data_IF_023427724638
#
_entry.id   IF_023427724638
#
_cell.length_a   1.000
_cell.length_b   1.000
_cell.length_c   1.000
_cell.angle_alpha   90.00
_cell.angle_beta   90.00
_cell.angle_gamma   90.00
#
_symmetry.space_group_name_H-M   'P 1'
#
loop_
_entity.id
_entity.type
_entity.pdbx_description
1 polymer ?
#
# COMPACT_ATOMS: atom_id res chain seq x y z
N UNK A 1 -43.80 32.95 0.27
CA UNK A 1 -43.74 33.64 -0.88
C UNK A 1 -42.40 33.34 -1.12
N UNK A 2 -42.06 32.94 -2.10
CA UNK A 2 -40.39 32.73 -2.82
C UNK A 2 -40.42 34.24 -3.63
N UNK A 3 -39.29 35.42 -2.70
CA UNK A 3 -38.94 36.34 -3.42
C UNK A 3 -38.16 35.87 -4.81
N UNK A 4 -39.17 36.01 -5.96
CA UNK A 4 -37.85 35.65 -6.97
C UNK A 4 -37.04 37.41 -7.07
N UNK A 5 -35.51 37.47 -6.51
CA UNK A 5 -34.88 38.35 -6.57
C UNK A 5 -34.74 38.35 -8.39
N UNK A 6 -34.69 39.64 -8.49
CA UNK A 6 -34.45 40.12 -10.59
C UNK A 6 -33.28 39.70 -11.34
N UNK A 7 -33.14 38.71 -11.95
CA UNK A 7 -32.14 38.64 -12.67
C UNK A 7 -31.10 40.16 -13.31
N UNK A 8 -30.56 40.72 -12.40
CA UNK A 8 -29.48 41.91 -12.97
C UNK A 8 -28.62 41.40 -13.78
N UNK A 9 -27.86 42.30 -14.38
CA UNK A 9 -26.96 42.49 -15.30
C UNK A 9 -25.87 41.43 -14.79
N UNK A 10 -25.44 42.42 -13.75
CA UNK A 10 -24.61 41.66 -12.80
C UNK A 10 -24.51 40.34 -12.36
N UNK A 11 -25.60 39.66 -11.89
CA UNK A 11 -25.72 38.13 -11.79
C UNK A 11 -25.56 37.95 -12.89
N UNK A 12 -26.15 37.74 -13.61
CA UNK A 12 -25.84 37.07 -14.90
C UNK A 12 -24.06 37.03 -15.32
N UNK A 13 -23.96 37.99 -15.44
CA UNK A 13 -22.33 37.71 -15.40
C UNK A 13 -21.47 37.20 -14.36
N UNK A 14 -21.71 37.01 -13.55
CA UNK A 14 -21.42 36.10 -12.42
C UNK A 14 -21.52 34.97 -12.22
N UNK A 15 -22.67 34.26 -12.90
CA UNK A 15 -23.33 33.16 -13.47
C UNK A 15 -22.70 32.87 -14.34
N UNK A 16 -21.93 33.62 -15.52
CA UNK A 16 -21.25 33.07 -16.59
C UNK A 16 -20.01 32.84 -16.22
N UNK A 17 -19.14 33.99 -15.45
CA UNK A 17 -18.48 33.67 -15.20
C UNK A 17 -17.62 32.39 -14.14
N UNK A 18 -18.83 32.28 -13.60
CA UNK A 18 -18.64 30.45 -12.36
C UNK A 18 -19.31 29.53 -13.30
N UNK A 19 -19.58 29.56 -14.53
CA UNK A 19 -19.95 28.25 -15.38
C UNK A 19 -18.45 28.32 -16.19
N UNK A 20 -18.30 29.37 -17.32
CA UNK A 20 -16.84 29.42 -17.50
C UNK A 20 -15.62 29.01 -16.79
N UNK A 21 -15.34 29.50 -15.74
CA UNK A 21 -14.27 28.67 -14.78
C UNK A 21 -14.66 27.28 -14.23
N UNK A 22 -15.80 26.96 -14.17
CA UNK A 22 -15.76 25.60 -13.50
C UNK A 22 -15.45 24.70 -15.16
N UNK A 23 -16.26 25.15 -16.23
CA UNK A 23 -15.80 24.46 -17.42
C UNK A 23 -14.52 24.36 -17.87
N UNK A 24 -13.69 25.46 -17.49
CA UNK A 24 -11.82 25.93 -17.93
C UNK A 24 -11.10 25.15 -16.65
N UNK A 25 -11.74 25.04 -15.93
CA UNK A 25 -11.43 23.49 -14.59
C UNK A 25 -11.39 22.41 -14.98
N UNK A 26 -12.99 22.20 -15.14
CA UNK A 26 -12.90 20.44 -15.86
C UNK A 26 -12.13 20.24 -17.16
N UNK A 27 -11.50 21.71 -17.98
CA UNK A 27 -10.77 21.21 -19.47
C UNK A 27 -9.31 20.99 -18.45
N UNK A 28 -9.18 21.66 -17.73
CA UNK A 28 -7.40 21.75 -17.52
C UNK A 28 -7.24 20.61 -16.24
N UNK A 29 -8.38 19.70 -15.48
CA UNK A 29 -8.04 18.48 -14.88
C UNK A 29 -8.19 17.57 -16.08
N UNK A 30 -8.74 17.39 -17.53
CA UNK A 30 -8.60 16.45 -18.21
C UNK A 30 -7.30 16.04 -19.35
N UNK A 31 -6.73 17.82 -19.43
CA UNK A 31 -5.55 17.65 -19.92
C UNK A 31 -4.46 17.50 -18.88
N UNK A 32 -4.45 17.60 -17.80
CA UNK A 32 -4.00 16.95 -16.98
C UNK A 32 -3.78 15.68 -16.27
N UNK A 33 -4.64 14.84 -15.92
CA UNK A 33 -5.01 13.45 -15.71
C UNK A 33 -3.98 12.67 -15.81
N UNK A 34 -2.79 12.80 -16.84
CA UNK A 34 -2.22 12.37 -16.76
C UNK A 34 -0.84 12.10 -15.93
N UNK A 35 -0.79 13.55 -15.26
CA UNK A 35 0.32 14.19 -14.24
C UNK A 35 -0.24 13.82 -12.90
N UNK A 36 -1.34 14.21 -12.49
CA UNK A 36 -2.46 14.28 -11.65
C UNK A 36 -2.07 13.06 -10.63
N UNK A 37 -2.53 11.81 -11.47
CA UNK A 37 -2.22 10.72 -10.65
C UNK A 37 -0.91 10.30 -9.85
N UNK A 38 0.39 10.67 -10.77
CA UNK A 38 1.95 10.45 -10.11
C UNK A 38 2.11 11.92 -9.45
N UNK A 39 1.32 12.88 -9.76
CA UNK A 39 1.89 13.88 -9.00
C UNK A 39 1.02 13.52 -6.84
N UNK A 40 -0.18 12.91 -7.24
CA UNK A 40 -1.25 12.78 -6.21
C UNK A 40 -0.40 11.94 -5.35
N UNK A 41 0.22 10.74 -6.08
CA UNK A 41 1.05 9.43 -5.23
C UNK A 41 2.12 10.02 -4.72
N UNK A 42 3.51 10.91 -5.21
CA UNK A 42 4.38 11.96 -4.84
C UNK A 42 3.96 12.48 -3.80
N UNK A 43 2.80 13.31 -3.61
CA UNK A 43 2.45 14.27 -2.02
C UNK A 43 2.08 13.26 -0.99
N UNK A 44 1.42 12.27 -0.97
CA UNK A 44 0.96 11.16 0.04
C UNK A 44 2.28 10.52 0.42
N UNK A 45 3.12 10.14 0.00
CA UNK A 45 4.88 9.57 -0.13
C UNK A 45 5.49 11.18 0.13
N UNK A 46 5.45 11.79 -0.53
CA UNK A 46 6.04 13.04 0.72
C UNK A 46 5.31 13.51 2.01
N UNK A 47 4.06 13.31 2.34
CA UNK A 47 3.21 13.74 3.22
C UNK A 47 4.14 12.25 4.27
N UNK A 48 3.80 11.11 3.86
CA UNK A 48 4.49 10.15 4.62
C UNK A 48 5.69 10.55 5.08
N UNK A 49 6.61 10.94 4.18
CA UNK A 49 8.25 11.12 4.66
C UNK A 49 8.30 12.24 5.26
N UNK A 50 7.49 13.25 5.27
CA UNK A 50 7.88 14.97 5.79
C UNK A 50 8.36 14.24 7.41
N UNK A 51 7.45 13.84 8.34
CA UNK A 51 7.81 13.44 9.69
C UNK A 51 9.36 13.13 10.21
N UNK A 52 9.87 12.20 8.99
CA UNK A 52 11.04 11.54 8.68
C UNK A 52 12.38 12.57 9.17
N UNK A 53 11.70 13.02 7.65
CA UNK A 53 12.50 14.60 7.60
C UNK A 53 12.33 15.69 8.51
N UNK A 54 11.57 15.95 8.97
CA UNK A 54 11.50 16.77 9.92
C UNK A 54 12.20 16.42 11.66
N UNK A 55 11.97 15.04 11.68
CA UNK A 55 12.86 14.27 13.05
C UNK A 55 14.56 14.08 12.88
N UNK A 56 14.89 14.16 11.32
CA UNK A 56 16.18 14.35 11.13
C UNK A 56 17.00 15.82 11.50
N UNK A 57 15.96 16.46 10.48
CA UNK A 57 16.18 17.46 10.43
C UNK A 57 16.25 18.03 12.17
N UNK A 58 15.35 17.88 13.17
CA UNK A 58 15.76 18.24 13.97
C UNK A 58 16.65 17.74 15.16
N UNK A 59 16.80 16.17 14.89
CA UNK A 59 18.08 15.51 15.83
C UNK A 59 19.46 15.84 15.59
N UNK A 60 19.90 16.03 14.22
CA UNK A 60 20.95 16.50 13.36
C UNK A 60 21.22 17.74 13.17
N UNK A 61 20.50 18.85 13.85
CA UNK A 61 20.14 20.32 13.71
C UNK A 61 20.07 20.95 12.33
N UNK A 62 19.94 19.98 11.37
CA UNK A 62 20.52 20.44 9.95
C UNK A 62 19.80 21.97 9.54
N UNK A 63 20.60 22.53 9.05
CA UNK A 63 20.70 24.02 8.30
C UNK A 63 19.22 23.69 7.08
N UNK A 64 19.87 22.94 6.17
CA UNK A 64 19.03 22.56 5.05
C UNK A 64 18.07 21.29 5.47
N UNK A 65 17.06 21.64 4.16
CA UNK A 65 16.25 19.84 3.85
C UNK A 65 17.15 19.15 3.06
N UNK A 66 17.74 19.68 2.28
CA UNK A 66 18.76 18.05 1.14
C UNK A 66 19.26 17.20 2.21
N UNK A 67 19.69 17.33 2.73
CA UNK A 67 20.35 16.24 4.08
C UNK A 67 19.26 15.54 4.55
N UNK A 68 18.51 16.36 5.45
CA UNK A 68 16.98 15.78 5.88
C UNK A 68 16.45 14.61 5.46
N UNK A 69 16.12 15.34 3.69
CA UNK A 69 15.53 14.54 2.88
C UNK A 69 16.52 12.58 2.51
N UNK A 70 17.51 13.20 2.28
CA UNK A 70 18.48 12.13 1.96
C UNK A 70 18.36 11.13 2.76
N UNK A 71 18.62 11.28 3.81
CA UNK A 71 18.72 10.39 5.23
C UNK A 71 17.63 10.08 5.56
N UNK A 72 16.06 10.42 5.24
CA UNK A 72 14.75 10.37 5.79
C UNK A 72 15.12 8.75 4.06
N UNK A 73 15.26 9.35 2.93
CA UNK A 73 15.51 8.10 1.97
C UNK A 73 16.00 6.49 2.68
N UNK A 74 17.33 6.96 2.94
CA UNK A 74 18.50 6.11 3.15
C UNK A 74 17.99 5.47 4.15
N UNK A 75 16.86 5.72 5.18
CA UNK A 75 16.63 5.78 6.71
C UNK A 75 15.17 4.37 5.97
N UNK A 76 14.21 4.98 5.17
CA UNK A 76 12.89 4.22 4.47
C UNK A 76 13.87 2.84 3.61
N UNK A 77 14.93 3.02 3.13
CA UNK A 77 15.72 1.87 2.10
C UNK A 77 16.24 1.04 2.90
N UNK A 78 16.84 1.30 3.96
CA UNK A 78 17.97 0.45 4.43
C UNK A 78 17.01 -0.27 5.70
N UNK A 79 15.63 0.34 6.22
CA UNK A 79 14.83 -0.14 6.97
C UNK A 79 13.65 -1.36 6.31
N UNK A 80 13.60 -1.19 4.93
CA UNK A 80 13.18 -1.93 4.16
C UNK A 80 13.68 -3.02 3.69
N UNK A 81 15.48 -2.46 3.42
CA UNK A 81 16.66 -3.96 2.69
C UNK A 81 16.37 -4.90 3.94
N UNK A 82 16.48 -4.01 4.75
CA UNK A 82 16.90 -5.22 6.41
C UNK A 82 15.36 -6.32 6.90
N UNK A 83 14.54 -5.41 6.66
CA UNK A 83 13.27 -6.35 6.35
C UNK A 83 13.12 -7.62 5.73
N UNK A 84 13.17 -7.38 3.93
CA UNK A 84 13.74 -8.07 3.54
C UNK A 84 14.64 -9.06 3.21
N UNK A 85 16.20 -8.78 3.76
CA UNK A 85 16.87 -9.95 4.27
C UNK A 85 16.60 -10.56 5.33
N UNK A 86 15.75 -10.27 6.09
CA UNK A 86 15.29 -10.55 7.55
C UNK A 86 14.15 -11.72 7.19
N UNK A 87 13.06 -11.26 6.55
CA UNK A 87 11.65 -12.37 6.19
C UNK A 87 12.07 -12.80 4.90
N UNK A 88 12.51 -12.55 4.04
CA UNK A 88 12.43 -13.02 2.69
C UNK A 88 12.89 -14.05 2.68
N UNK A 89 13.98 -14.44 3.26
CA UNK A 89 14.11 -16.49 3.29
C UNK A 89 13.46 -17.37 3.75
N UNK A 90 12.87 -16.63 4.90
CA UNK A 90 11.39 -17.70 5.62
C UNK A 90 10.64 -17.48 4.82
N UNK A 91 10.26 -16.23 4.12
CA UNK A 91 8.83 -16.61 3.54
C UNK A 91 9.36 -17.69 1.97
N UNK A 92 10.37 -17.54 1.46
CA UNK A 92 11.10 -18.68 0.19
C UNK A 92 10.20 -20.26 1.07
N UNK A 93 11.29 -20.12 1.88
CA UNK A 93 11.36 -21.68 2.52
C UNK A 93 10.21 -21.83 2.95
N UNK A 94 8.94 -21.54 3.68
CA UNK A 94 7.60 -21.48 3.96
C UNK A 94 6.96 -21.66 2.99
N UNK A 95 6.92 -21.06 1.59
CA UNK A 95 6.52 -20.94 0.25
C UNK A 95 6.66 -22.33 -0.18
N UNK A 96 8.08 -22.58 -0.07
CA UNK A 96 8.18 -23.68 -0.61
C UNK A 96 8.13 -25.15 0.02
N UNK A 97 7.83 -24.81 1.52
CA UNK A 97 6.70 -26.03 2.21
C UNK A 97 5.41 -26.33 1.81
N UNK A 98 4.82 -25.01 1.50
CA UNK A 98 3.75 -24.67 1.27
C UNK A 98 3.50 -25.65 -0.31
N UNK A 99 4.06 -25.59 -0.83
CA UNK A 99 3.94 -26.28 -2.02
C UNK A 99 3.81 -27.72 -2.17
N UNK A 100 5.08 -27.74 -1.38
CA UNK A 100 5.09 -29.84 -0.79
C UNK A 100 3.75 -30.31 -0.60
N UNK A 101 3.01 -29.34 0.40
CA UNK A 101 1.30 -30.02 0.64
C UNK A 101 0.52 -29.59 0.10
N UNK A 102 0.60 -28.88 -1.39
CA UNK A 102 -0.49 -28.65 -2.02
C UNK A 102 -0.04 -29.87 -2.96
N UNK A 103 0.90 -30.10 -3.16
CA UNK A 103 1.49 -30.95 -4.34
C UNK A 103 0.93 -32.47 -3.79
N UNK A 104 0.93 -32.91 -2.70
CA UNK A 104 0.67 -33.97 -1.87
C UNK A 104 -1.15 -33.71 -1.89
N UNK A 105 -2.02 -32.85 -1.83
CA UNK A 105 -3.28 -32.87 -1.17
C UNK A 105 -3.90 -33.24 -3.25
N UNK A 106 -2.89 -32.72 -3.83
CA UNK A 106 -3.12 -33.15 -5.39
C UNK A 106 -3.02 -34.06 -5.74
N UNK A 107 -2.06 -34.76 -5.79
CA UNK A 107 -1.29 -36.25 -6.46
C UNK A 107 -1.77 -37.73 -5.36
N UNK A 108 -1.74 -37.24 -3.76
CA UNK A 108 -2.42 -38.68 -3.38
C UNK A 108 -3.64 -38.29 -2.88
N UNK A 109 -4.36 -38.13 -3.46
CA UNK A 109 -6.12 -37.77 -3.46
C UNK A 109 -6.40 -37.63 -1.64
N UNK A 110 -5.70 -37.17 -1.37
CA UNK A 110 -5.98 -36.85 0.68
C UNK A 110 -7.48 -35.86 0.48
N UNK A 111 -8.49 -36.97 0.88
CA UNK A 111 -9.41 -36.28 1.13
C UNK A 111 -9.40 -35.01 2.25
N UNK A 112 -9.69 -33.90 2.35
CA UNK A 112 -9.60 -33.00 3.21
C UNK A 112 -10.70 -33.25 4.25
N UNK A 113 -10.94 -33.53 5.54
CA UNK A 113 -11.57 -33.87 6.41
C UNK A 113 -12.55 -32.92 6.26
N UNK A 114 -14.10 -33.37 6.54
CA UNK A 114 -15.22 -32.61 6.47
C UNK A 114 -15.37 -31.26 5.93
N UNK A 115 -14.73 -31.72 4.67
CA UNK A 115 -15.20 -30.71 3.24
C UNK A 115 -16.10 -31.67 2.08
N UNK A 116 -17.60 -30.97 1.67
CA UNK A 116 -18.15 -31.68 0.73
C UNK A 116 -17.26 -31.85 -0.37
N UNK A 117 -17.58 -33.32 -1.17
CA UNK A 117 -16.81 -33.44 -2.20
C UNK A 117 -17.14 -32.76 -3.54
N UNK A 118 -18.38 -32.32 -3.38
CA UNK A 118 -18.63 -30.89 -4.32
C UNK A 118 -18.07 -29.66 -4.07
N UNK A 119 -17.42 -29.26 -3.07
CA UNK A 119 -15.95 -28.03 -2.94
C UNK A 119 -14.90 -28.91 -3.34
N UNK A 120 -14.75 -30.04 -3.20
CA UNK A 120 -13.37 -30.94 -3.53
C UNK A 120 -13.25 -30.78 -5.45
N UNK A 121 -14.64 -31.22 -5.83
CA UNK A 121 -14.95 -30.76 -7.34
C UNK A 121 -14.29 -29.63 -7.89
N UNK A 122 -15.32 -28.18 -7.34
CA UNK A 122 -15.39 -26.95 -7.49
C UNK A 122 -13.41 -26.64 -7.90
N UNK A 123 -13.08 -27.06 -6.88
CA UNK A 123 -11.37 -26.83 -6.65
C UNK A 123 -10.66 -27.32 -7.40
N UNK A 124 -11.11 -28.52 -7.74
CA UNK A 124 -10.40 -29.41 -8.74
C UNK A 124 -10.52 -29.02 -10.44
N UNK A 125 -11.78 -28.63 -10.57
CA UNK A 125 -11.93 -27.83 -11.80
C UNK A 125 -12.06 -26.31 -11.72
N UNK A 126 -11.38 -25.96 -10.69
CA UNK A 126 -11.56 -24.24 -11.08
C UNK A 126 -9.75 -24.13 -10.47
N UNK A 127 -9.24 -24.46 -9.72
CA UNK A 127 -7.76 -24.31 -9.68
C UNK A 127 -7.04 -25.28 -9.96
N UNK A 128 -6.02 -24.68 -10.90
CA UNK A 128 -5.13 -25.47 -12.45
C UNK A 128 -4.12 -25.79 -10.80
N UNK A 129 -3.83 -26.33 -9.63
CA UNK A 129 -3.16 -26.52 -8.75
C UNK A 129 -0.89 -26.49 -9.42
N UNK A 130 -1.25 -27.52 -10.33
CA UNK A 130 0.24 -27.41 -11.39
C UNK A 130 0.65 -26.57 -11.72
N UNK A 131 -0.05 -25.11 -12.03
CA UNK A 131 0.49 -23.86 -12.33
C UNK A 131 0.07 -23.01 -10.91
N UNK A 132 -0.24 -23.09 -9.85
CA UNK A 132 -0.06 -22.76 -8.73
C UNK A 132 1.01 -23.05 -7.77
N UNK A 133 1.55 -24.18 -8.16
CA UNK A 133 2.58 -25.04 -7.39
C UNK A 133 4.17 -24.61 -8.22
N UNK A 134 3.90 -24.08 -9.64
CA UNK A 134 5.03 -23.79 -10.40
C UNK A 134 4.81 -22.40 -10.16
N UNK A 135 3.95 -21.66 -9.83
CA UNK A 135 4.09 -19.71 -9.08
C UNK A 135 4.78 -20.06 -8.04
N UNK A 136 4.50 -21.10 -6.92
CA UNK A 136 5.11 -21.28 -5.53
C UNK A 136 6.68 -21.98 -5.93
N UNK A 137 7.22 -21.96 -7.05
CA UNK A 137 8.69 -22.36 -6.43
C UNK A 137 9.69 -21.53 -6.75
N UNK A 138 10.59 -22.29 -5.79
CA UNK A 138 11.32 -21.12 -5.30
C UNK A 138 12.63 -20.95 -6.26
N UNK A 139 12.77 -21.22 -7.55
CA UNK A 139 13.46 -21.17 -8.22
C UNK A 139 12.80 -19.96 -9.47
N UNK A 140 11.27 -19.91 -9.18
CA UNK A 140 10.24 -19.28 -9.63
C UNK A 140 10.81 -17.53 -8.86
N UNK A 141 10.28 -18.06 -7.73
CA UNK A 141 10.36 -16.35 -6.79
C UNK A 141 12.11 -16.09 -6.99
N UNK A 142 12.91 -17.37 -6.87
CA UNK A 142 14.63 -16.25 -6.95
C UNK A 142 15.06 -15.58 -8.66
N UNK A 143 14.32 -15.95 -9.41
CA UNK A 143 13.96 -15.63 -10.90
C UNK A 143 13.15 -14.39 -10.47
N UNK A 144 12.14 -13.87 -9.96
CA UNK A 144 11.37 -12.94 -9.71
C UNK A 144 12.00 -11.78 -8.94
N UNK A 145 12.64 -11.97 -7.98
CA UNK A 145 13.87 -10.69 -6.94
C UNK A 145 15.22 -10.79 -7.98
N UNK A 146 15.76 -11.56 -8.86
CA UNK A 146 16.92 -11.82 -9.48
C UNK A 146 16.37 -10.54 -10.78
N UNK A 147 15.18 -10.80 -11.52
CA UNK A 147 14.85 -10.49 -12.49
C UNK A 147 14.13 -8.32 -11.80
N UNK A 148 13.69 -8.91 -10.34
CA UNK A 148 13.33 -7.37 -9.75
C UNK A 148 15.01 -5.98 -9.55
N UNK A 149 15.77 -6.99 -9.42
CA UNK A 149 17.27 -6.51 -9.39
C UNK A 149 18.03 -6.81 -10.13
N UNK A 150 17.98 -6.88 -11.53
CA UNK A 150 18.83 -7.30 -13.02
C UNK A 150 17.69 -6.46 -13.61
N UNK A 151 16.38 -6.19 -13.61
CA UNK A 151 15.45 -5.21 -14.06
C UNK A 151 16.48 -3.47 -14.16
N UNK A 152 16.79 -3.79 -12.64
CA UNK A 152 17.82 -2.86 -12.57
C UNK A 152 18.98 -2.65 -12.49
N UNK A 153 19.46 -3.92 -13.60
CA UNK A 153 20.89 -4.08 -14.57
C UNK A 153 20.69 -3.63 -15.56
N UNK A 154 19.43 -4.05 -16.38
CA UNK A 154 19.16 -3.31 -17.44
C UNK A 154 18.93 -2.46 -18.08
N UNK A 155 18.88 -1.18 -16.83
CA UNK A 155 19.06 -0.15 -17.18
C UNK A 155 20.49 0.25 -17.86
N UNK A 156 21.43 -0.88 -18.13
CA UNK A 156 22.48 -0.70 -19.08
C UNK A 156 22.37 -0.97 -20.61
N UNK A 157 21.42 -2.03 -20.77
CA UNK A 157 21.20 -2.76 -22.11
C UNK A 157 20.72 -2.38 -22.53
N UNK A 158 19.07 -1.86 -22.46
CA UNK A 158 18.59 -0.81 -23.11
C UNK A 158 17.57 -1.16 -24.25
N UNK A 159 16.13 -1.49 -23.61
CA UNK A 159 14.98 -1.36 -24.35
C UNK A 159 14.48 -0.30 -23.99
N UNK A 160 13.90 0.91 -25.46
CA UNK A 160 12.75 1.95 -25.52
C UNK A 160 12.08 1.73 -24.39
N UNK A 161 11.06 1.09 -24.03
CA UNK A 161 9.86 0.49 -23.28
C UNK A 161 10.92 0.79 -21.74
N UNK A 162 11.68 0.09 -21.41
CA UNK A 162 12.53 0.73 -19.74
C UNK A 162 12.75 1.78 -19.54
N UNK A 163 13.19 2.69 -20.36
CA UNK A 163 13.48 3.96 -20.09
C UNK A 163 12.44 5.06 -20.05
N UNK A 164 11.23 4.51 -20.91
CA UNK A 164 10.22 5.49 -20.61
C UNK A 164 9.48 4.89 -19.19
N UNK A 165 9.37 3.61 -18.78
CA UNK A 165 9.09 3.24 -17.40
C UNK A 165 10.13 4.15 -16.32
N UNK A 166 11.05 4.39 -16.49
CA UNK A 166 12.00 5.06 -15.51
C UNK A 166 12.20 6.12 -15.59
N UNK A 167 11.96 6.84 -16.50
CA UNK A 167 11.47 8.14 -16.52
C UNK A 167 10.40 8.60 -16.37
N UNK A 168 9.22 7.48 -16.01
CA UNK A 168 8.48 7.65 -15.21
C UNK A 168 8.45 7.62 -13.94
N UNK A 169 8.86 6.54 -13.34
CA UNK A 169 9.67 6.81 -11.67
C UNK A 169 10.22 7.55 -11.49
N UNK A 170 11.18 8.04 -12.18
CA UNK A 170 12.19 9.35 -12.15
C UNK A 170 11.27 10.70 -11.28
N UNK A 171 10.58 10.63 -12.90
CA UNK A 171 9.31 12.11 -12.19
C UNK A 171 8.55 11.62 -11.19
N UNK A 172 8.30 10.81 -10.85
CA UNK A 172 7.61 10.93 -9.55
C UNK A 172 8.36 11.00 -8.10
N UNK A 173 9.93 10.29 -8.05
CA UNK A 173 10.70 10.38 -7.17
C UNK A 173 11.01 11.84 -7.18
N UNK A 174 11.43 12.24 -8.13
CA UNK A 174 11.35 14.09 -8.41
C UNK A 174 10.27 14.59 -7.97
N UNK A 175 9.21 14.68 -7.85
CA UNK A 175 7.91 15.02 -7.45
C UNK A 175 8.07 14.97 -5.99
N UNK A 176 8.37 13.71 -5.61
CA UNK A 176 8.42 13.76 -3.92
C UNK A 176 9.75 14.52 -3.20
N UNK A 177 10.81 14.75 -4.15
CA UNK A 177 11.92 15.73 -3.64
C UNK A 177 11.59 16.79 -3.60
N UNK A 178 10.89 17.33 -4.56
CA UNK A 178 10.78 18.66 -5.03
C UNK A 178 9.49 19.55 -3.72
N UNK A 179 8.61 18.29 -3.55
CA UNK A 179 7.40 18.75 -2.79
C UNK A 179 7.66 18.74 -1.41
N UNK A 180 8.77 17.45 -0.72
CA UNK A 180 9.65 17.41 0.24
C UNK A 180 10.69 19.31 0.53
N UNK A 181 11.12 19.35 -0.22
CA UNK A 181 12.19 20.54 -0.43
C UNK A 181 11.60 21.58 -0.22
N UNK A 182 10.21 21.85 -0.61
CA UNK A 182 9.36 23.32 -0.50
C UNK A 182 8.25 22.77 0.17
N UNK A 183 7.92 21.94 1.14
CA UNK A 183 7.07 21.66 1.67
C UNK A 183 6.34 22.81 2.70
N UNK A 184 6.97 23.37 3.02
CA UNK A 184 6.55 24.83 4.15
C UNK A 184 6.24 25.58 2.99
N UNK A 185 7.13 26.23 2.25
CA UNK A 185 6.58 27.05 0.93
C UNK A 185 5.40 27.06 0.81
N UNK A 186 4.98 25.29 0.17
CA UNK A 186 3.67 24.48 -0.69
C UNK A 186 3.00 24.96 0.62
N UNK A 187 2.52 25.19 1.98
CA UNK A 187 1.53 24.86 2.51
C UNK A 187 1.67 26.38 2.94
N UNK A 188 2.63 27.11 3.05
CA UNK A 188 2.04 28.73 3.27
C UNK A 188 1.43 29.00 1.89
N UNK A 189 1.43 28.76 0.70
CA UNK A 189 1.09 29.22 -0.34
C UNK A 189 -0.12 29.11 -0.52
N UNK A 190 -0.76 27.63 -0.18
CA UNK A 190 -2.12 27.76 -0.04
C UNK A 190 -2.57 28.39 1.11
N UNK A 191 -1.89 28.74 1.85
CA UNK A 191 -2.58 29.81 3.30
C UNK A 191 -2.85 30.85 2.93
N UNK A 192 -2.24 31.26 1.51
CA UNK A 192 -2.32 32.84 1.15
C UNK A 192 -3.22 32.66 0.15
N UNK A 193 -3.48 31.42 -0.63
CA UNK A 193 -4.61 31.63 -1.40
C UNK A 193 -6.11 31.61 -1.23
N UNK A 194 -5.86 31.26 0.39
CA UNK A 194 -7.51 31.67 1.07
C UNK A 194 -7.41 33.01 1.09
N UNK A 195 -8.93 33.64 0.82
CA UNK A 195 -9.80 34.65 1.16
C UNK A 195 -9.53 35.01 2.61
N UNK A 196 -8.36 36.83 2.84
CA UNK A 196 -8.80 37.01 4.39
C UNK A 196 -9.23 36.51 5.25
N UNK A 197 -10.97 36.51 4.84
CA UNK A 197 -12.14 36.43 5.69
C UNK A 197 -12.08 34.92 6.28
N UNK A 198 -11.60 33.91 5.18
CA UNK A 198 -12.18 32.65 5.79
C UNK A 198 -10.54 31.89 6.52
N UNK A 199 -10.22 32.80 6.08
CA UNK A 199 -7.98 32.28 6.48
C UNK A 199 -8.22 31.68 7.91
N UNK A 200 -8.81 32.50 9.15
CA UNK A 200 -8.76 31.61 10.21
C UNK A 200 -9.14 30.18 10.67
N UNK A 201 -9.91 30.52 9.93
CA UNK A 201 -11.06 29.28 10.13
C UNK A 201 -10.46 28.41 9.58
N UNK A 202 -10.03 28.43 8.32
CA UNK A 202 -9.52 27.24 7.54
C UNK A 202 -8.23 26.64 7.68
N UNK A 203 -7.35 27.58 8.09
CA UNK A 203 -5.73 27.53 9.00
C UNK A 203 -6.53 26.32 10.40
N UNK A 204 -7.22 26.92 11.29
CA UNK A 204 -7.75 26.00 12.66
C UNK A 204 -7.99 24.44 11.87
N UNK A 205 -8.82 24.57 10.87
CA UNK A 205 -9.42 23.43 10.24
C UNK A 205 -8.39 22.51 10.09
N UNK A 206 -7.14 22.68 9.02
CA UNK A 206 -5.65 22.43 8.39
C UNK A 206 -5.17 21.68 10.17
N UNK A 207 -5.24 22.48 10.58
CA UNK A 207 -4.25 22.44 12.03
C UNK A 207 -5.29 21.07 12.99
N UNK A 208 -6.47 21.14 12.93
CA UNK A 208 -6.90 20.13 13.56
C UNK A 208 -6.96 18.77 12.57
N UNK A 209 -6.98 18.86 11.74
CA UNK A 209 -6.76 17.24 10.65
C UNK A 209 -5.38 16.85 10.93
N UNK A 210 -4.26 17.74 10.82
CA UNK A 210 -3.15 17.31 11.13
C UNK A 210 -2.97 17.04 12.71
N UNK A 211 -3.36 17.59 13.94
CA UNK A 211 -3.63 16.91 14.73
C UNK A 211 -4.28 15.51 15.06
N UNK A 212 -5.63 15.47 14.60
CA UNK A 212 -6.27 14.28 14.44
C UNK A 212 -5.53 13.04 13.49
N UNK A 213 -5.43 13.38 12.34
CA UNK A 213 -4.51 12.29 11.57
C UNK A 213 -2.98 11.53 12.16
N UNK A 214 -2.29 12.81 13.12
CA UNK A 214 -0.84 12.21 13.64
C UNK A 214 -1.60 11.55 14.88
N UNK A 215 -2.71 11.83 15.57
CA UNK A 215 -3.24 10.62 16.71
C UNK A 215 -3.64 9.47 16.23
N UNK A 216 -4.71 9.35 15.10
CA UNK A 216 -5.49 7.99 14.37
C UNK A 216 -4.24 7.32 13.77
N UNK A 217 -2.62 7.97 13.00
CA UNK A 217 -2.14 6.86 12.38
C UNK A 217 -0.92 6.10 13.73
N UNK A 218 -0.74 6.90 14.75
CA UNK A 218 0.01 6.51 16.15
C UNK A 218 -1.32 5.19 16.86
N UNK A 219 -2.49 5.50 17.05
CA UNK A 219 -3.22 4.84 16.96
C UNK A 219 -3.57 3.45 16.34
N UNK A 220 -3.49 3.58 14.91
CA UNK A 220 -3.34 2.84 14.33
C UNK A 220 -2.59 1.99 13.78
N UNK A 221 -1.30 2.27 14.33
CA UNK A 221 0.14 1.72 14.17
C UNK A 221 0.53 0.61 15.40
N UNK A 222 -0.01 1.10 16.11
CA UNK A 222 -0.70 0.34 17.81
C UNK A 222 -1.47 -0.56 17.35
N UNK A 223 -2.48 -0.54 16.87
CA UNK A 223 -3.69 -1.23 16.95
C UNK A 223 -3.04 -2.09 15.68
N UNK A 224 -2.60 -2.10 14.49
CA UNK A 224 -2.04 -2.86 13.29
C UNK A 224 -0.69 -3.73 13.89
N UNK A 225 0.24 -3.40 15.10
CA UNK A 225 0.81 -3.87 15.96
C UNK A 225 0.35 -5.39 16.56
N UNK A 226 -0.53 -4.66 17.50
CA UNK A 226 -1.16 -5.67 18.07
C UNK A 226 -1.86 -6.70 17.24
N UNK A 227 -2.74 -6.59 16.11
CA UNK A 227 -3.04 -7.40 15.25
C UNK A 227 -2.50 -8.36 14.72
N UNK A 228 -1.51 -7.86 14.39
CA UNK A 228 0.14 -8.88 13.58
C UNK A 228 0.66 -9.66 14.42
N UNK A 229 0.44 -9.44 15.90
CA UNK A 229 1.08 -10.12 17.04
C UNK A 229 0.20 -11.00 17.47
N UNK A 230 -1.30 -10.94 17.54
CA UNK A 230 -2.25 -11.68 17.81
C UNK A 230 -2.72 -12.87 16.61
N UNK A 231 -2.82 -12.30 14.85
CA UNK A 231 -2.90 -13.58 14.18
C UNK A 231 -1.45 -14.12 14.15
N UNK A 232 -0.65 -13.91 13.97
CA UNK A 232 0.68 -14.59 14.49
C UNK A 232 0.97 -15.38 15.59
N UNK A 233 0.52 -14.99 16.68
CA UNK A 233 -0.02 -16.15 17.97
C UNK A 233 -1.27 -16.97 17.70
N UNK A 234 -2.00 -16.95 16.97
CA UNK A 234 -3.25 -17.47 16.94
C UNK A 234 -2.58 -18.65 15.43
N UNK A 235 -2.09 -17.91 14.86
CA UNK A 235 -1.65 -19.05 13.39
C UNK A 235 -1.01 -20.24 13.74
N UNK A 236 -0.04 -19.64 14.77
CA UNK A 236 1.36 -20.50 15.59
C UNK A 236 0.69 -21.37 16.56
N UNK A 237 -0.70 -20.95 17.49
CA UNK A 237 -0.92 -22.06 18.02
C UNK A 237 -2.08 -22.80 17.37
N UNK A 238 -2.69 -22.88 16.11
CA UNK A 238 -3.62 -23.52 15.33
C UNK A 238 -2.48 -24.35 14.63
N UNK A 239 -0.85 -23.91 14.37
CA UNK A 239 -0.20 -24.87 13.36
C UNK A 239 -0.07 -24.47 12.27
N UNK A 240 -0.80 -23.67 11.70
CA UNK A 240 -0.51 -23.18 10.01
C UNK A 240 0.84 -22.99 10.08
N UNK A 241 1.15 -23.21 8.24
CA UNK A 241 2.50 -22.43 8.02
C UNK A 241 2.22 -21.09 7.10
N UNK A 242 3.61 -20.28 7.09
CA UNK A 242 3.51 -19.05 7.23
C UNK A 242 2.92 -18.07 8.69
N UNK A 243 2.64 -18.70 9.52
CA UNK A 243 1.51 -18.46 10.85
C UNK A 243 2.20 -16.71 11.26
N UNK A 244 3.56 -16.51 11.42
CA UNK A 244 3.93 -15.39 11.62
C UNK A 244 4.24 -14.58 10.43
N UNK A 245 4.62 -14.35 9.45
CA UNK A 245 4.62 -13.88 7.88
C UNK A 245 3.03 -13.30 7.93
N UNK A 246 1.69 -14.32 7.73
CA UNK A 246 0.53 -14.15 7.45
C UNK A 246 -0.09 -13.33 8.49
N UNK A 247 0.48 -13.42 9.66
CA UNK A 247 -0.23 -12.53 10.93
C UNK A 247 0.17 -10.70 10.82
N UNK A 248 1.53 -10.76 10.17
CA UNK A 248 2.26 -9.49 10.27
C UNK A 248 1.87 -8.77 9.14
N UNK A 249 1.78 -9.69 8.13
CA UNK A 249 0.66 -9.40 6.61
C UNK A 249 -1.02 -8.83 6.78
N UNK A 250 -1.09 -9.41 7.71
CA UNK A 250 -2.62 -8.91 8.00
C UNK A 250 -2.74 -7.53 8.66
N UNK A 251 -1.54 -7.61 9.78
CA UNK A 251 -1.42 -6.85 10.56
C UNK A 251 -1.13 -5.42 9.74
N UNK A 252 -0.14 -5.32 9.00
CA UNK A 252 0.32 -4.40 7.95
C UNK A 252 -1.14 -3.73 6.71
N UNK A 253 -1.75 -5.22 6.50
CA UNK A 253 -3.22 -4.56 5.83
C UNK A 253 -4.10 -3.98 6.48
N UNK A 254 -4.11 -4.37 7.79
CA UNK A 254 -4.83 -3.31 8.91
C UNK A 254 -4.43 -2.31 9.01
N UNK A 255 -3.11 -1.68 8.46
CA UNK A 255 -2.98 0.17 8.86
C UNK A 255 -4.16 0.98 7.94
N UNK A 256 -4.51 0.15 6.62
CA UNK A 256 -5.56 0.39 5.67
C UNK A 256 -6.82 -0.20 6.37
N UNK A 257 -7.92 0.68 5.86
CA UNK A 257 -9.25 -0.02 6.55
C UNK A 257 -9.65 -0.95 5.66
N UNK A 258 -10.45 -1.81 5.84
CA UNK A 258 -10.95 -2.94 5.03
C UNK A 258 -9.31 -3.82 4.01
N UNK A 259 -8.77 -3.45 4.11
CA UNK A 259 -7.57 -4.11 3.20
C UNK A 259 -7.20 -5.69 4.07
N UNK A 260 -7.03 -5.52 4.91
CA UNK A 260 -7.07 -6.84 5.63
C UNK A 260 -7.77 -7.98 5.82
N UNK A 261 -9.11 -8.03 4.65
CA UNK A 261 -9.71 -9.36 3.84
C UNK A 261 -9.13 -9.15 3.08
N UNK A 262 -8.09 -8.73 2.21
CA UNK A 262 -7.83 -9.87 1.64
C UNK A 262 -7.04 -10.90 1.76
N UNK A 263 -6.43 -10.98 3.14
CA UNK A 263 -5.26 -11.68 3.83
C UNK A 263 -6.34 -12.80 4.14
N UNK A 264 -7.59 -12.65 3.69
CA UNK A 264 -8.51 -14.08 4.24
C UNK A 264 -8.57 -14.93 3.20
N UNK A 265 -8.28 -14.47 1.62
CA UNK A 265 -7.73 -15.33 0.39
C UNK A 265 -6.74 -15.81 0.93
N UNK A 266 -5.44 -15.86 0.68
CA UNK A 266 -4.10 -17.16 1.57
C UNK A 266 -4.61 -17.47 2.81
N UNK A 267 -4.97 -16.84 3.74
CA UNK A 267 -5.63 -17.89 5.15
C UNK A 267 -6.75 -19.09 4.74
N UNK A 268 -7.34 -18.85 3.98
CA UNK A 268 -8.67 -19.92 3.99
C UNK A 268 -7.54 -21.25 2.99
N UNK A 269 -6.07 -20.93 1.87
CA UNK A 269 -5.80 -21.02 1.24
C UNK A 269 -4.79 -22.13 2.44
N UNK A 270 -4.26 -21.40 2.81
CA UNK A 270 -3.26 -22.29 4.24
C UNK A 270 -3.57 -23.26 5.02
N UNK A 271 -4.91 -22.51 5.48
CA UNK A 271 -6.04 -23.58 6.63
C UNK A 271 -6.35 -24.97 5.47
N UNK A 272 -6.88 -24.83 4.19
CA UNK A 272 -7.16 -26.04 3.44
C UNK A 272 -5.92 -26.97 3.18
N UNK A 273 -5.08 -26.42 3.08
CA UNK A 273 -3.79 -27.12 2.80
C UNK A 273 -3.18 -27.87 4.00
N UNK A 274 -3.48 -26.99 4.87
CA UNK A 274 -2.38 -27.62 6.61
C UNK A 274 -3.92 -28.66 6.77
N UNK A 275 -5.59 -28.59 6.64
CA UNK A 275 -6.30 -29.23 6.85
C UNK A 275 -5.89 -30.90 6.59
N UNK A 276 -5.45 -31.11 4.92
CA UNK A 276 -5.46 -31.91 4.33
C UNK A 276 -3.97 -32.93 4.41
N UNK A 277 -3.01 -32.24 5.53
CA UNK A 277 -2.16 -32.90 5.78
C UNK A 277 -1.88 -33.19 7.24
N UNK A 278 -2.31 -32.39 8.25
CA UNK A 278 -2.29 -32.81 9.85
C UNK A 278 -3.58 -33.85 10.06
N UNK A 279 -4.70 -33.96 8.94
CA UNK A 279 -6.04 -34.45 9.09
C UNK A 279 -7.04 -33.71 10.07
N UNK A 280 -6.57 -32.40 10.50
CA UNK A 280 -7.45 -31.50 11.33
C UNK A 280 -8.38 -31.10 10.52
N UNK A 281 -9.85 -30.94 11.15
CA UNK A 281 -10.83 -30.12 10.85
C UNK A 281 -10.62 -28.91 10.52
N UNK A 282 -10.68 -28.57 8.97
CA UNK A 282 -10.39 -27.55 8.01
C UNK A 282 -11.66 -26.05 9.36
N UNK A 283 -12.52 -26.52 9.36
CA UNK A 283 -13.78 -25.39 9.75
C UNK A 283 -12.86 -24.85 11.59
N UNK A 284 -12.47 -25.97 12.15
CA UNK A 284 -11.94 -25.70 13.41
C UNK A 284 -10.20 -24.68 13.20
N UNK A 285 -9.81 -24.99 12.07
CA UNK A 285 -8.56 -24.26 11.87
C UNK A 285 -8.76 -23.50 11.27
N UNK A 286 -9.77 -22.91 10.61
CA UNK A 286 -10.80 -21.62 9.83
C UNK A 286 -11.25 -20.27 11.21
N UNK A 287 -11.70 -21.33 11.79
CA UNK A 287 -12.77 -20.30 12.77
C UNK A 287 -12.50 -19.99 14.14
N UNK A 288 -10.89 -20.34 14.26
CA UNK A 288 -10.00 -20.54 15.45
C UNK A 288 -9.34 -19.05 15.69
#
# INVERSE_FOLDING_TARGET
>A
MVDRQPYTFDRVIRILFGVVSVVGLFYLVYILRGALLPFLVAWIVAYMLNPLVVYNKRVFKLKGRVVAITLAFLEVLITISLLCVLFLPSIIDEIAHMRELLSEYVYNSSSIPFVPQAVHDFIRDNINFSELSGLLSREQWLSIIEESFSGAWGFITGSVGEIINIVSWLVVLLYIVFILLDYDRILCGFQRMIPQKYRPMLVSIGNDIEESMNRYFRGQALVAGLVGILFSIGFLIVGLPLAIVLGLFIGVLNMVPYLQLIGIIPTILLCLVSASDTGTNFWLLFGA
#
